data_IF_659027979805
#
_entry.id   IF_659027979805
#
_cell.length_a   1.000
_cell.length_b   1.000
_cell.length_c   1.000
_cell.angle_alpha   90.00
_cell.angle_beta   90.00
_cell.angle_gamma   90.00
#
_symmetry.space_group_name_H-M   'P 1'
#
loop_
_entity.id
_entity.type
_entity.pdbx_description
1 polymer ?
#
# COMPACT_ATOMS: atom_id res chain seq x y z
N UNK A 1 -21.76 -15.41 15.35
CA UNK A 1 -21.05 -14.07 15.09
C UNK A 1 -21.24 -12.80 16.08
N UNK A 2 -20.67 -12.36 17.18
CA UNK A 2 -21.15 -11.72 18.03
C UNK A 2 -21.48 -10.46 17.25
N UNK A 3 -22.56 -9.52 17.23
CA UNK A 3 -22.98 -8.16 17.06
C UNK A 3 -21.86 -7.43 17.59
N UNK A 4 -21.09 -6.14 16.42
CA UNK A 4 -20.43 -5.52 16.83
C UNK A 4 -21.06 -4.23 16.49
N UNK A 5 -20.41 -3.08 17.18
CA UNK A 5 -21.15 -1.71 16.84
C UNK A 5 -21.13 -1.28 15.35
N UNK A 6 -20.16 -1.94 14.80
CA UNK A 6 -19.76 -1.58 13.77
C UNK A 6 -20.49 -2.97 12.39
N UNK A 7 -21.36 -4.16 12.89
CA UNK A 7 -21.79 -5.20 12.18
C UNK A 7 -22.47 -6.15 13.14
N UNK A 8 -23.35 -5.29 12.34
CA UNK A 8 -25.17 -6.00 12.58
C UNK A 8 -25.69 -7.69 12.07
N UNK A 9 -26.18 -8.47 12.22
CA UNK A 9 -26.70 -9.40 11.49
C UNK A 9 -26.31 -9.78 10.31
N UNK A 10 -24.69 -10.23 10.48
CA UNK A 10 -23.43 -9.87 9.22
C UNK A 10 -23.60 -9.50 7.84
N UNK A 11 -23.74 -7.84 8.46
CA UNK A 11 -23.60 -6.45 7.41
C UNK A 11 -23.24 -5.39 8.31
N UNK A 12 -22.98 -4.19 7.72
CA UNK A 12 -21.93 -3.69 8.03
C UNK A 12 -23.56 -2.17 8.39
N UNK A 13 -23.30 -1.73 9.63
CA UNK A 13 -24.56 -0.72 9.77
C UNK A 13 -23.99 0.27 9.09
N UNK A 14 -25.01 1.28 8.91
CA UNK A 14 -24.95 2.44 8.38
C UNK A 14 -23.90 3.32 8.60
N UNK A 15 -23.68 3.75 10.17
CA UNK A 15 -22.77 4.17 10.68
C UNK A 15 -21.22 3.51 10.12
N UNK A 16 -20.82 2.54 9.93
CA UNK A 16 -19.69 1.71 9.59
C UNK A 16 -19.67 2.05 8.20
N UNK A 17 -20.15 2.10 7.36
CA UNK A 17 -20.67 2.74 6.15
C UNK A 17 -20.05 4.11 5.92
N UNK A 18 -20.73 5.11 6.82
CA UNK A 18 -20.51 6.34 6.56
C UNK A 18 -19.27 6.98 7.12
N UNK A 19 -18.50 5.85 8.47
CA UNK A 19 -17.46 5.97 9.38
C UNK A 19 -16.57 5.95 8.17
N UNK A 20 -16.63 4.74 6.84
CA UNK A 20 -15.37 4.35 6.08
C UNK A 20 -15.32 5.02 5.14
N UNK A 21 -16.26 6.08 4.15
CA UNK A 21 -15.83 7.27 3.41
C UNK A 21 -16.05 8.43 4.07
N UNK A 22 -16.33 9.01 5.33
CA UNK A 22 -16.26 10.29 5.90
C UNK A 22 -14.67 10.38 6.52
N UNK A 23 -14.30 9.31 7.20
CA UNK A 23 -12.54 9.30 7.77
C UNK A 23 -11.74 9.70 6.58
N UNK A 24 -11.56 9.44 5.61
CA UNK A 24 -10.66 9.46 4.52
C UNK A 24 -11.00 11.21 4.35
N UNK A 25 -11.99 11.25 3.91
CA UNK A 25 -13.03 12.53 3.30
C UNK A 25 -12.30 13.65 4.21
N UNK A 26 -12.60 13.60 5.90
CA UNK A 26 -12.48 13.90 6.49
C UNK A 26 -10.59 14.71 6.43
N UNK A 27 -10.04 13.19 6.77
CA UNK A 27 -8.55 13.50 7.10
C UNK A 27 -7.65 13.88 5.48
N UNK A 28 -8.27 14.11 4.19
CA UNK A 28 -8.00 14.60 3.57
C UNK A 28 -8.25 16.41 3.62
N UNK A 29 -9.53 16.74 3.98
CA UNK A 29 -9.97 17.93 3.87
C UNK A 29 -9.37 18.44 4.99
N UNK A 30 -8.48 18.45 6.60
CA UNK A 30 -8.04 18.35 7.34
C UNK A 30 -6.64 18.67 7.23
N UNK A 31 -6.08 17.75 6.13
CA UNK A 31 -4.79 17.83 5.96
C UNK A 31 -4.39 18.99 4.63
N UNK A 32 -5.47 19.09 3.40
CA UNK A 32 -5.54 20.29 2.96
C UNK A 32 -5.54 21.44 3.40
N UNK A 33 -5.36 22.16 4.63
CA UNK A 33 -5.64 23.11 5.31
C UNK A 33 -3.89 22.83 6.03
N UNK A 34 -3.57 21.75 6.68
CA UNK A 34 -2.17 21.60 7.40
C UNK A 34 -1.10 21.60 6.48
N UNK A 35 -0.33 22.57 6.46
CA UNK A 35 1.31 22.07 6.00
C UNK A 35 2.29 23.18 6.48
N UNK A 36 3.25 23.37 5.87
CA UNK A 36 4.20 24.64 6.31
C UNK A 36 3.65 25.88 6.42
N UNK A 37 2.68 26.02 5.57
CA UNK A 37 1.99 27.35 5.54
C UNK A 37 0.10 26.82 5.64
N UNK A 38 -0.44 27.44 6.49
CA UNK A 38 -1.96 27.45 7.05
C UNK A 38 -2.67 27.78 6.15
N UNK A 39 -3.41 26.71 5.25
CA UNK A 39 -4.53 27.46 4.66
C UNK A 39 -5.76 27.41 4.54
N UNK A 40 -6.82 28.82 5.08
CA UNK A 40 -7.86 28.55 5.47
C UNK A 40 -8.66 27.61 4.85
N UNK A 41 -9.76 26.81 5.08
CA UNK A 41 -10.67 25.78 4.90
C UNK A 41 -11.33 26.42 3.44
N UNK A 42 -11.78 27.32 4.34
CA UNK A 42 -12.41 28.54 2.77
C UNK A 42 -12.07 28.51 1.84
N UNK A 43 -10.43 28.61 1.59
CA UNK A 43 -9.86 28.84 0.25
C UNK A 43 -9.44 27.14 -0.15
N UNK A 44 -9.62 26.58 0.41
CA UNK A 44 -9.63 24.58 0.14
C UNK A 44 -10.80 24.43 -0.40
N UNK A 45 -12.40 24.99 -0.23
CA UNK A 45 -13.42 25.07 -0.77
C UNK A 45 -13.61 25.38 -2.22
N UNK A 46 -13.06 26.69 -1.99
CA UNK A 46 -12.84 27.76 -3.14
C UNK A 46 -12.18 27.18 -4.07
N UNK A 47 -10.85 26.66 -4.00
CA UNK A 47 -10.44 26.07 -4.84
C UNK A 47 -10.53 24.72 -5.33
N UNK A 48 -11.49 23.81 -4.34
CA UNK A 48 -11.82 22.28 -4.88
C UNK A 48 -12.87 23.28 -5.85
N UNK A 49 -13.89 24.22 -5.73
CA UNK A 49 -15.08 24.46 -6.68
C UNK A 49 -14.91 25.15 -7.69
N UNK A 50 -13.62 25.80 -8.22
CA UNK A 50 -12.81 26.44 -8.97
C UNK A 50 -12.10 25.72 -10.51
N UNK A 51 -12.12 23.79 -9.28
CA UNK A 51 -11.77 22.70 -10.51
C UNK A 51 -13.09 22.03 -11.53
N UNK A 52 -14.35 22.29 -11.08
CA UNK A 52 -15.71 21.73 -11.77
C UNK A 52 -16.00 23.33 -12.63
N UNK A 53 -15.77 24.83 -11.60
CA UNK A 53 -16.53 26.02 -12.24
C UNK A 53 -16.10 26.71 -13.74
N UNK A 54 -14.13 26.49 -13.45
CA UNK A 54 -13.59 26.99 -14.53
C UNK A 54 -12.93 27.94 -14.21
N UNK A 55 -13.81 29.01 -12.99
CA UNK A 55 -12.97 29.95 -12.29
C UNK A 55 -12.44 30.18 -11.32
N UNK A 56 -11.14 30.62 -11.73
CA UNK A 56 -9.51 30.60 -10.64
C UNK A 56 -9.43 32.12 -10.52
N UNK A 57 -10.23 32.73 -10.96
CA UNK A 57 -9.62 34.13 -10.53
C UNK A 57 -10.30 34.34 -8.54
N UNK A 58 -9.01 35.20 -8.37
CA UNK A 58 -9.23 35.60 -6.70
C UNK A 58 -9.02 34.34 -6.00
N UNK A 59 -8.58 33.32 -6.34
CA UNK A 59 -8.42 31.77 -5.47
C UNK A 59 -7.14 32.13 -4.79
N UNK A 60 -6.73 32.65 -3.48
CA UNK A 60 -5.75 32.31 -2.85
C UNK A 60 -5.56 31.14 -2.37
N UNK A 61 -3.75 31.17 -3.03
CA UNK A 61 -3.45 30.11 -2.73
C UNK A 61 -4.02 28.13 -3.26
N UNK A 62 -4.38 28.73 -4.96
CA UNK A 62 -4.83 27.93 -5.50
C UNK A 62 -3.68 26.39 -6.05
N UNK A 63 -2.40 27.67 -6.58
CA UNK A 63 -1.78 26.79 -7.07
C UNK A 63 -1.09 25.74 -5.89
N UNK A 64 -0.85 25.97 -4.71
CA UNK A 64 -0.42 25.08 -3.19
C UNK A 64 -1.87 24.51 -3.34
N UNK A 65 -2.82 24.37 -3.21
CA UNK A 65 -3.64 23.26 -3.08
C UNK A 65 -3.92 22.64 -3.96
N UNK A 66 -4.23 22.93 -5.14
CA UNK A 66 -4.37 22.09 -6.34
C UNK A 66 -2.88 21.92 -7.13
N UNK A 67 -2.34 22.03 -7.26
CA UNK A 67 -0.84 21.55 -8.11
C UNK A 67 0.57 20.83 -7.07
N UNK A 68 0.03 21.28 -5.60
CA UNK A 68 0.76 20.67 -4.61
C UNK A 68 0.34 19.78 -3.52
N UNK A 69 -0.43 20.11 -3.07
CA UNK A 69 -1.40 19.18 -2.35
C UNK A 69 -2.39 18.17 -2.58
N UNK A 70 -2.87 18.90 -3.61
CA UNK A 70 -3.88 17.66 -3.89
C UNK A 70 -4.40 16.41 -4.51
N UNK A 71 -2.53 16.51 -5.81
CA UNK A 71 -2.03 15.28 -6.09
C UNK A 71 -1.40 14.33 -4.73
N UNK A 72 -0.71 14.98 -3.83
CA UNK A 72 -0.06 14.10 -2.62
C UNK A 72 -0.91 13.66 -2.32
N UNK A 73 -2.67 13.88 -1.83
CA UNK A 73 -3.16 13.54 -1.08
C UNK A 73 -3.94 12.09 -2.01
N UNK A 74 -4.21 12.74 -3.07
CA UNK A 74 -5.17 11.46 -4.08
C UNK A 74 -3.72 10.34 -4.21
N UNK A 75 -3.03 10.58 -4.34
CA UNK A 75 -1.71 9.80 -4.24
C UNK A 75 -1.51 8.56 -3.14
N UNK A 76 -1.42 9.27 -2.26
CA UNK A 76 -1.14 8.75 -0.11
C UNK A 76 -2.88 8.12 -0.22
N UNK A 77 -4.07 8.23 -0.88
CA UNK A 77 -5.25 7.59 -0.70
C UNK A 77 -4.94 6.52 -1.35
N UNK A 78 -4.56 6.26 -2.54
CA UNK A 78 -4.20 5.12 -3.63
C UNK A 78 -3.65 3.88 -3.57
N UNK A 79 -2.28 5.01 -2.77
CA UNK A 79 -1.15 4.15 -2.22
C UNK A 79 -1.13 3.35 -1.15
N UNK A 80 -1.93 3.58 -0.21
CA UNK A 80 -2.41 3.68 1.35
C UNK A 80 -3.52 2.42 1.37
N UNK A 81 -5.06 2.70 0.82
CA UNK A 81 -5.36 1.80 0.17
C UNK A 81 -4.80 0.44 -0.28
N UNK A 82 -4.19 1.32 -1.49
CA UNK A 82 -3.40 -0.15 -1.61
C UNK A 82 -2.75 -0.88 -1.22
N UNK A 83 -1.27 -0.69 -0.76
CA UNK A 83 -0.54 -1.62 0.33
C UNK A 83 -1.24 -1.89 1.63
N UNK A 84 -2.47 -1.45 2.21
CA UNK A 84 -2.93 -2.31 3.23
C UNK A 84 -4.18 -3.16 2.83
N UNK A 85 -4.43 -3.23 1.41
CA UNK A 85 -5.48 -4.22 0.73
C UNK A 85 -4.09 -4.93 0.00
N UNK A 86 -3.26 -5.19 -0.08
CA UNK A 86 -2.54 -6.70 -0.40
C UNK A 86 -1.78 -6.90 0.81
N UNK A 87 -1.36 -6.00 2.01
CA UNK A 87 -1.01 -6.48 3.01
C UNK A 87 -2.25 -7.65 3.95
N UNK A 88 -3.19 -7.02 3.94
CA UNK A 88 -4.63 -8.26 4.36
C UNK A 88 -4.36 -9.35 3.53
N UNK A 89 -4.51 -9.14 2.06
CA UNK A 89 -4.27 -10.69 1.41
C UNK A 89 -3.08 -11.26 1.16
N UNK A 90 -1.83 -10.96 1.89
CA UNK A 90 -0.89 -11.81 2.27
C UNK A 90 -1.07 -12.59 3.48
N UNK A 91 -1.53 -11.47 4.29
CA UNK A 91 -1.77 -12.48 5.18
C UNK A 91 -2.88 -13.21 6.10
N UNK A 92 -3.78 -13.23 4.98
CA UNK A 92 -4.44 -13.84 4.98
C UNK A 92 -4.37 -15.34 4.11
N UNK A 93 -3.65 -15.44 3.26
CA UNK A 93 -3.00 -15.93 2.34
C UNK A 93 -2.05 -17.21 3.03
N UNK A 94 -1.01 -16.79 3.63
CA UNK A 94 -0.50 -17.54 4.89
C UNK A 94 -0.62 -17.43 5.74
N UNK A 95 -1.92 -17.12 6.34
CA UNK A 95 -2.11 -17.18 7.34
C UNK A 95 -1.39 -16.98 8.63
N UNK A 96 -0.50 -16.03 8.50
CA UNK A 96 -0.07 -15.39 9.34
C UNK A 96 -0.03 -13.75 9.38
N UNK A 97 -0.38 -13.17 10.85
CA UNK A 97 -0.42 -11.86 10.71
C UNK A 97 0.71 -10.76 10.32
N UNK A 98 1.87 -11.68 9.95
CA UNK A 98 2.75 -10.51 9.79
C UNK A 98 3.41 -10.55 8.52
N UNK A 99 2.84 -11.73 7.92
CA UNK A 99 2.63 -11.62 6.37
C UNK A 99 2.68 -10.01 5.54
N UNK A 100 3.14 -9.83 4.48
CA UNK A 100 3.28 -8.80 3.79
C UNK A 100 4.14 -8.97 2.47
N UNK A 101 3.80 -8.21 1.35
CA UNK A 101 3.88 -8.95 0.18
C UNK A 101 5.43 -8.78 -0.42
N UNK A 102 6.31 -8.20 0.76
CA UNK A 102 8.18 -8.65 0.60
C UNK A 102 8.26 -10.16 0.54
N UNK A 103 7.56 -10.64 1.41
CA UNK A 103 8.09 -12.68 1.24
C UNK A 103 7.66 -12.41 0.10
N UNK A 104 7.10 -12.47 -0.65
CA UNK A 104 7.74 -12.64 -2.40
C UNK A 104 8.54 -12.02 -3.18
N UNK A 105 9.27 -11.25 -2.75
CA UNK A 105 10.48 -10.51 -3.27
C UNK A 105 9.59 -9.21 -4.06
N UNK A 106 7.99 -8.79 -4.14
CA UNK A 106 7.60 -7.81 -4.92
C UNK A 106 8.64 -7.16 -4.96
N UNK A 107 9.07 -6.12 -3.29
CA UNK A 107 9.25 -4.73 -3.47
C UNK A 107 10.69 -4.73 -4.01
N UNK A 108 11.74 -6.36 -3.59
CA UNK A 108 13.32 -5.57 -4.03
C UNK A 108 12.91 -6.00 -5.62
N UNK A 109 12.47 -6.54 -6.35
CA UNK A 109 11.75 -6.87 -7.48
C UNK A 109 12.12 -5.40 -8.30
N UNK A 110 10.79 -4.48 -7.43
CA UNK A 110 10.26 -3.53 -8.56
C UNK A 110 11.43 -2.16 -8.25
N UNK A 111 12.08 -2.30 -6.79
CA UNK A 111 13.30 -1.15 -6.70
C UNK A 111 14.64 -1.77 -7.59
N UNK A 112 14.42 -2.94 -8.00
CA UNK A 112 15.66 -3.16 -9.16
C UNK A 112 15.14 -2.68 -10.64
N UNK A 113 14.36 -2.57 -11.24
CA UNK A 113 13.29 -1.70 -12.04
C UNK A 113 13.43 -0.27 -11.93
N UNK A 114 12.89 0.16 -11.16
CA UNK A 114 12.86 1.50 -10.43
C UNK A 114 14.42 2.09 -10.75
N UNK A 115 15.42 1.50 -10.20
CA UNK A 115 16.75 1.80 -10.01
C UNK A 115 17.12 1.62 -11.84
N UNK A 116 16.98 0.92 -11.84
CA UNK A 116 17.48 0.96 -13.65
C UNK A 116 16.78 2.15 -14.24
N UNK A 117 15.25 1.90 -14.39
CA UNK A 117 14.90 2.90 -14.87
C UNK A 117 15.51 4.60 -14.53
N UNK A 118 15.57 4.62 -13.21
CA UNK A 118 16.34 5.92 -13.27
C UNK A 118 17.53 6.18 -13.41
N UNK A 119 18.67 5.09 -13.85
CA UNK A 119 19.73 5.22 -14.45
C UNK A 119 20.02 5.77 -15.82
N UNK A 120 19.20 5.35 -16.43
CA UNK A 120 18.91 5.30 -17.80
C UNK A 120 17.52 6.61 -18.33
N UNK A 121 17.45 7.49 -17.17
CA UNK A 121 16.69 8.51 -17.41
C UNK A 121 15.23 8.35 -18.01
N UNK A 122 14.89 7.31 -17.32
CA UNK A 122 13.11 7.12 -18.39
C UNK A 122 12.29 7.97 -17.97
N UNK A 123 11.74 7.97 -18.68
CA UNK A 123 9.74 8.44 -18.26
C UNK A 123 9.40 8.08 -17.17
N UNK A 124 8.06 9.19 -16.38
CA UNK A 124 7.00 8.45 -15.45
C UNK A 124 6.38 7.19 -15.59
N UNK A 125 6.28 7.12 -17.04
CA UNK A 125 5.52 5.94 -17.93
C UNK A 125 5.90 4.77 -18.28
N UNK A 126 7.48 5.32 -18.45
CA UNK A 126 8.57 3.67 -18.77
C UNK A 126 8.98 2.92 -16.99
N UNK A 127 9.24 4.15 -16.50
CA UNK A 127 9.74 3.82 -14.90
C UNK A 127 8.37 2.71 -14.57
N UNK A 128 7.27 3.40 -14.59
CA UNK A 128 5.96 2.44 -13.70
C UNK A 128 5.95 1.22 -14.37
N UNK A 129 6.21 1.13 -15.44
CA UNK A 129 5.97 -0.01 -16.72
C UNK A 129 7.73 -0.92 -16.72
N UNK A 130 8.82 -0.31 -16.46
CA UNK A 130 9.80 -1.17 -15.88
C UNK A 130 9.27 -2.06 -14.38
N UNK A 131 8.83 -0.58 -13.32
CA UNK A 131 9.04 -1.24 -12.06
C UNK A 131 8.42 -2.52 -11.86
N UNK A 132 6.87 -2.35 -12.75
CA UNK A 132 6.08 -3.45 -12.66
C UNK A 132 6.72 -4.86 -13.37
N UNK A 133 7.06 -4.33 -14.36
CA UNK A 133 7.93 -5.87 -15.12
C UNK A 133 8.65 -6.46 -14.56
N UNK A 134 9.03 -5.44 -13.69
CA UNK A 134 10.48 -6.64 -12.53
C UNK A 134 9.79 -6.77 -11.04
N UNK A 135 8.88 -6.42 -10.69
CA UNK A 135 8.00 -6.82 -9.60
C UNK A 135 7.28 -8.28 -9.87
N UNK A 136 6.57 -7.39 -10.99
CA UNK A 136 6.13 -9.38 -11.51
C UNK A 136 7.24 -10.33 -11.76
N UNK A 137 8.46 -10.37 -12.31
CA UNK A 137 9.26 -10.67 -13.02
C UNK A 137 10.07 -11.59 -11.41
N UNK A 138 10.04 -10.91 -10.30
CA UNK A 138 10.43 -11.61 -9.08
C UNK A 138 9.54 -12.50 -8.46
N UNK A 139 8.05 -12.19 -8.82
CA UNK A 139 7.24 -13.29 -8.17
C UNK A 139 7.25 -14.30 -8.99
N UNK A 140 7.46 -14.18 -10.51
CA UNK A 140 7.50 -15.49 -11.19
C UNK A 140 8.53 -16.27 -10.98
N UNK A 141 9.85 -15.51 -10.80
CA UNK A 141 11.26 -16.12 -10.62
C UNK A 141 10.84 -16.85 -8.87
N UNK A 142 10.42 -16.18 -7.86
CA UNK A 142 9.58 -17.12 -6.68
C UNK A 142 8.95 -18.45 -6.97
N UNK A 143 8.00 -18.09 -7.87
CA UNK A 143 7.27 -19.09 -8.34
C UNK A 143 7.48 -20.22 -9.22
N UNK A 144 8.71 -20.02 -9.29
CA UNK A 144 9.48 -21.11 -10.17
C UNK A 144 10.23 -21.97 -9.37
N UNK A 145 11.23 -21.26 -8.44
CA UNK A 145 12.03 -21.73 -7.35
C UNK A 145 11.19 -22.27 -6.48
N UNK A 146 9.72 -22.24 -6.03
CA UNK A 146 9.18 -23.13 -5.41
C UNK A 146 8.25 -24.34 -5.75
N UNK A 147 8.08 -24.14 -7.64
CA UNK A 147 7.54 -25.32 -8.21
C UNK A 147 6.08 -25.93 -8.16
N UNK A 148 6.35 -27.35 -8.27
CA UNK A 148 5.07 -27.97 -7.86
C UNK A 148 4.54 -27.91 -6.56
N UNK A 149 5.99 -27.65 -5.55
CA UNK A 149 5.65 -28.42 -4.02
C UNK A 149 4.57 -26.79 -3.26
N UNK A 150 5.07 -25.66 -4.07
CA UNK A 150 4.36 -24.03 -3.86
C UNK A 150 3.00 -24.42 -3.21
N UNK A 151 2.16 -25.26 -4.37
CA UNK A 151 0.94 -25.72 -4.18
C UNK A 151 0.48 -26.52 -2.47
N UNK A 152 1.67 -27.45 -1.98
CA UNK A 152 1.19 -27.87 -0.99
C UNK A 152 1.49 -27.32 0.40
N UNK A 153 3.07 -26.42 0.06
CA UNK A 153 3.54 -26.14 1.69
C UNK A 153 3.93 -24.56 1.61
N UNK A 154 2.96 -23.47 1.97
CA UNK A 154 3.98 -22.00 2.45
C UNK A 154 5.39 -22.17 2.07
N UNK A 155 5.83 -22.62 3.11
CA UNK A 155 6.82 -22.69 3.90
C UNK A 155 8.17 -22.30 2.49
N UNK A 156 8.32 -23.64 1.62
CA UNK A 156 8.54 -23.56 0.45
C UNK A 156 8.76 -22.45 -0.48
N UNK A 157 7.63 -21.19 -0.47
CA UNK A 157 6.59 -20.33 -1.27
C UNK A 157 7.66 -19.06 -0.48
N UNK A 158 7.93 -19.18 1.26
CA UNK A 158 8.61 -18.33 1.67
C UNK A 158 10.00 -18.80 1.51
N UNK A 159 10.44 -19.16 1.56
CA UNK A 159 12.36 -19.57 1.17
C UNK A 159 12.25 -19.34 0.13
N UNK A 160 11.67 -19.88 -0.85
CA UNK A 160 12.08 -19.29 -2.79
C UNK A 160 11.94 -17.65 -2.47
N UNK A 161 11.09 -17.12 -1.65
CA UNK A 161 10.93 -15.40 -1.88
C UNK A 161 12.30 -15.00 -1.33
N UNK A 162 12.74 -15.45 0.11
CA UNK A 162 13.79 -14.97 0.57
C UNK A 162 14.70 -15.07 0.16
N UNK A 163 15.26 -16.15 -1.49
CA UNK A 163 16.31 -16.44 -2.25
C UNK A 163 16.04 -15.29 -3.36
N UNK A 164 14.95 -15.49 -3.76
CA UNK A 164 14.49 -14.19 -4.90
C UNK A 164 14.90 -12.55 -4.35
N UNK A 165 14.27 -12.35 -2.97
CA UNK A 165 15.21 -11.11 -2.55
C UNK A 165 16.15 -10.60 -2.28
N UNK A 166 16.92 -12.20 -1.98
CA UNK A 166 18.29 -11.42 -1.83
C UNK A 166 18.86 -11.70 -3.26
N UNK A 167 18.30 -12.26 -4.62
CA UNK A 167 19.07 -12.05 -5.37
C UNK A 167 19.00 -10.75 -6.06
N UNK A 168 17.42 -10.46 -6.07
CA UNK A 168 17.43 -9.05 -6.48
C UNK A 168 17.96 -8.14 -6.03
N UNK A 169 17.96 -8.03 -5.01
CA UNK A 169 18.86 -7.07 -3.24
C UNK A 169 20.43 -6.74 -3.77
N UNK A 170 21.08 -7.92 -4.15
CA UNK A 170 22.41 -8.45 -4.48
C UNK A 170 22.51 -7.42 -6.28
N UNK A 171 21.30 -7.47 -6.98
CA UNK A 171 21.67 -6.60 -8.20
C UNK A 171 21.04 -5.11 -8.14
N UNK A 172 20.73 -5.05 -6.92
CA UNK A 172 20.19 -3.58 -7.04
C UNK A 172 21.49 -2.91 -6.25
N UNK A 173 22.10 -3.72 -5.58
CA UNK A 173 23.31 -3.05 -4.62
C UNK A 173 24.95 -3.00 -5.96
N UNK A 174 24.18 -3.65 -7.22
CA UNK A 174 25.47 -3.95 -7.85
C UNK A 174 25.30 -2.60 -8.78
N UNK A 175 23.85 -2.19 -8.84
CA UNK A 175 23.46 -1.09 -9.92
C UNK A 175 23.70 0.00 -9.25
N UNK A 176 23.55 0.24 -7.91
CA UNK A 176 24.17 1.62 -7.29
C UNK A 176 25.00 1.77 -7.08
N UNK A 177 26.04 0.37 -7.02
CA UNK A 177 27.56 0.28 -7.14
C UNK A 177 28.00 1.39 -8.10
N UNK A 178 27.21 0.92 -9.52
CA UNK A 178 27.82 1.84 -10.56
C UNK A 178 27.01 2.35 -11.31
N UNK A 179 26.21 2.91 -10.50
CA UNK A 179 25.62 4.70 -10.93
C UNK A 179 26.64 5.75 -10.27
N UNK A 180 26.48 6.59 -11.24
CA UNK A 180 26.96 7.98 -10.92
C UNK A 180 26.94 8.54 -9.37
N UNK A 181 27.96 8.99 -8.51
CA UNK A 181 28.21 9.22 -7.28
C UNK A 181 27.53 10.39 -7.54
N UNK A 182 27.53 11.60 -7.91
CA UNK A 182 27.10 12.97 -7.53
C UNK A 182 25.84 13.07 -7.84
N UNK A 183 25.26 12.20 -9.17
CA UNK A 183 23.47 12.50 -10.05
C UNK A 183 23.03 11.38 -9.30
N UNK A 184 23.06 10.32 -9.76
CA UNK A 184 22.17 9.27 -10.11
C UNK A 184 22.13 8.38 -8.41
N UNK A 185 23.60 8.37 -7.87
CA UNK A 185 23.24 7.46 -6.58
C UNK A 185 22.50 8.31 -5.04
N UNK A 186 22.51 9.78 -5.06
CA UNK A 186 21.76 10.76 -4.11
C UNK A 186 20.21 10.27 -4.48
N UNK A 187 19.83 10.53 -6.08
CA UNK A 187 18.49 10.61 -6.25
C UNK A 187 18.25 9.21 -6.29
N UNK A 188 18.44 8.15 -6.69
CA UNK A 188 17.96 6.43 -6.38
C UNK A 188 18.06 6.31 -4.55
N UNK A 189 18.95 6.60 -3.87
CA UNK A 189 19.12 6.57 -2.11
C UNK A 189 18.02 7.62 -1.87
N UNK A 190 17.24 8.42 -2.10
CA UNK A 190 16.13 9.34 -2.04
C UNK A 190 15.11 8.41 -2.66
N UNK A 191 14.94 7.96 -3.27
CA UNK A 191 14.09 7.67 -3.63
C UNK A 191 13.17 6.28 -3.55
N UNK A 192 14.24 5.63 -2.90
CA UNK A 192 14.13 3.94 -1.88
C UNK A 192 13.89 4.29 -0.32
N UNK A 193 14.16 5.34 -0.05
CA UNK A 193 13.41 6.02 1.35
C UNK A 193 11.80 6.28 1.25
N UNK A 194 11.39 6.37 0.10
CA UNK A 194 9.97 6.54 0.06
C UNK A 194 9.77 7.88 -0.31
N UNK A 195 9.26 8.44 -0.60
CA UNK A 195 8.63 10.16 -0.59
C UNK A 195 6.88 10.49 -1.79
N UNK A 196 6.14 11.10 -1.31
CA UNK A 196 5.12 11.89 -2.05
C UNK A 196 6.01 12.70 -3.11
N UNK A 197 7.21 13.72 -3.02
CA UNK A 197 8.00 14.95 -3.49
C UNK A 197 7.63 14.36 -5.09
N UNK A 198 7.51 15.27 -5.38
CA UNK A 198 7.01 15.35 -7.00
C UNK A 198 6.01 14.15 -7.48
N UNK A 199 4.71 13.97 -6.52
CA UNK A 199 3.34 13.36 -6.83
C UNK A 199 3.08 14.62 -7.97
N UNK A 200 2.48 13.98 -9.16
CA UNK A 200 1.73 14.53 -10.21
C UNK A 200 0.28 13.98 -10.86
N UNK A 201 -0.53 14.40 -11.45
CA UNK A 201 -1.53 14.15 -11.63
C UNK A 201 -1.20 13.16 -13.05
N UNK A 202 -0.43 13.16 -13.66
CA UNK A 202 0.52 12.15 -14.56
C UNK A 202 1.19 10.99 -14.22
N UNK A 203 1.70 11.14 -12.83
CA UNK A 203 2.10 9.62 -12.22
C UNK A 203 1.04 9.46 -11.59
N UNK A 204 -0.09 9.76 -10.91
CA UNK A 204 -1.43 9.19 -10.51
C UNK A 204 -2.36 8.56 -11.54
N UNK A 205 -2.46 8.91 -12.87
CA UNK A 205 -3.04 8.66 -14.15
C UNK A 205 -2.71 7.60 -14.46
N UNK A 206 -1.54 7.08 -14.43
CA UNK A 206 -0.60 5.99 -14.79
C UNK A 206 -0.60 4.52 -13.93
N UNK A 207 0.13 4.95 -12.26
CA UNK A 207 0.01 4.33 -11.10
C UNK A 207 -1.36 3.50 -10.69
N UNK A 208 -2.33 4.60 -10.75
CA UNK A 208 -3.76 4.99 -10.12
C UNK A 208 -4.61 3.43 -10.17
N UNK A 209 -4.83 3.25 -12.07
CA UNK A 209 -5.55 1.95 -12.47
C UNK A 209 -5.43 0.91 -12.27
N UNK A 210 -3.95 0.54 -11.84
CA UNK A 210 -3.25 -0.51 -11.78
C UNK A 210 -3.38 -0.98 -10.37
N UNK A 211 -2.93 -0.08 -9.37
CA UNK A 211 -3.29 -0.37 -8.04
C UNK A 211 -5.17 -0.51 -7.67
N UNK A 212 -5.69 0.31 -8.66
CA UNK A 212 -7.70 0.09 -8.28
C UNK A 212 -8.16 -1.24 -9.02
N UNK A 213 -7.28 -1.85 -9.75
CA UNK A 213 -7.38 -3.01 -10.85
C UNK A 213 -7.34 -3.83 -9.86
N UNK A 214 -5.92 -4.24 -9.43
CA UNK A 214 -6.04 -5.06 -8.23
C UNK A 214 -6.67 -4.83 -6.97
N UNK A 215 -6.98 -3.79 -6.50
CA UNK A 215 -8.10 -3.77 -5.53
C UNK A 215 -9.26 -4.47 -5.56
N UNK A 216 -10.07 -3.96 -6.98
CA UNK A 216 -10.85 -4.65 -7.28
C UNK A 216 -10.95 -6.21 -7.85
N UNK A 217 -10.11 -6.83 -7.94
CA UNK A 217 -10.07 -7.93 -8.55
C UNK A 217 -9.97 -8.98 -6.51
N UNK A 218 -9.41 -8.18 -5.82
CA UNK A 218 -9.39 -8.53 -4.32
C UNK A 218 -10.66 -8.56 -3.62
N UNK A 219 -11.17 -7.30 -3.76
CA UNK A 219 -12.32 -6.88 -3.49
C UNK A 219 -13.92 -7.78 -3.85
N UNK A 220 -13.75 -8.26 -4.68
CA UNK A 220 -14.40 -9.32 -5.57
C UNK A 220 -14.32 -10.72 -5.15
N UNK A 221 -13.18 -10.89 -4.73
CA UNK A 221 -12.98 -12.41 -4.53
C UNK A 221 -13.13 -12.22 -2.60
N UNK A 222 -12.78 -11.01 -2.17
CA UNK A 222 -12.40 -10.73 -0.93
C UNK A 222 -13.01 -12.24 0.07
N UNK A 223 -14.39 -12.95 -0.40
CA UNK A 223 -14.78 -13.99 0.58
C UNK A 223 -13.98 -15.27 0.64
N UNK A 224 -13.51 -15.39 -0.53
CA UNK A 224 -12.38 -16.44 -1.05
C UNK A 224 -11.05 -16.33 -0.09
N UNK A 225 -10.82 -15.62 0.44
CA UNK A 225 -9.80 -15.00 1.31
C UNK A 225 -9.63 -16.22 2.82
N UNK A 226 -11.04 -15.57 3.51
CA UNK A 226 -11.44 -16.95 4.55
C UNK A 226 -11.25 -18.23 4.33
N UNK A 227 -11.76 -18.50 2.99
CA UNK A 227 -11.59 -20.07 2.93
C UNK A 227 -9.95 -20.31 2.34
N UNK A 228 -9.61 -19.33 2.67
CA UNK A 228 -7.72 -19.65 2.22
C UNK A 228 -6.57 -19.53 3.35
N UNK A 229 -7.74 -19.11 4.39
CA UNK A 229 -7.15 -19.32 5.65
C UNK A 229 -7.38 -20.53 6.50
N UNK A 230 -8.23 -21.45 5.66
CA UNK A 230 -8.35 -22.64 6.71
C UNK A 230 -7.45 -23.14 6.53
N UNK A 231 -7.64 -24.96 7.06
CA UNK A 231 -6.96 -25.80 7.05
C UNK A 231 -6.88 -26.06 5.04
N UNK A 232 -5.61 -27.04 5.12
CA UNK A 232 -5.33 -27.67 3.82
C UNK A 232 -6.69 -28.43 3.25
N UNK A 233 -7.00 -29.25 3.94
CA UNK A 233 -8.37 -30.06 3.82
C UNK A 233 -9.71 -29.34 4.04
N UNK A 234 -9.84 -28.49 5.14
CA UNK A 234 -11.20 -27.67 4.78
C UNK A 234 -11.22 -27.13 3.38
N UNK A 235 -10.44 -26.61 3.42
CA UNK A 235 -10.41 -25.33 1.77
C UNK A 235 -10.28 -25.93 1.01
N UNK A 236 -10.01 -27.29 0.67
CA UNK A 236 -10.11 -28.42 -0.14
C UNK A 236 -11.68 -28.68 -0.42
N UNK A 237 -11.93 -28.85 1.07
CA UNK A 237 -13.56 -29.92 0.69
C UNK A 237 -14.63 -28.40 0.72
N UNK A 238 -14.24 -27.05 0.40
CA UNK A 238 -14.56 -25.98 -0.69
C UNK A 238 -15.42 -26.19 -1.93
N UNK A 239 -14.70 -27.80 -2.32
CA UNK A 239 -14.28 -26.63 -3.99
C UNK A 239 -13.56 -26.16 -4.78
N UNK A 240 -13.07 -25.32 -4.15
CA UNK A 240 -12.35 -24.00 -4.95
C UNK A 240 -11.10 -24.58 -5.19
N UNK A 241 -10.51 -24.22 -5.99
CA UNK A 241 -9.12 -24.57 -7.05
C UNK A 241 -8.06 -23.65 -6.30
N UNK A 242 -8.06 -24.27 -4.93
CA UNK A 242 -6.89 -23.20 -4.05
C UNK A 242 -5.75 -22.61 -5.13
N UNK A 243 -4.92 -23.32 -5.86
CA UNK A 243 -4.08 -23.00 -6.20
C UNK A 243 -3.94 -22.10 -7.86
N UNK A 244 -5.27 -21.79 -8.28
CA UNK A 244 -5.72 -20.74 -8.95
C UNK A 244 -6.01 -19.72 -7.95
N UNK A 245 -6.53 -19.76 -7.26
CA UNK A 245 -7.22 -18.67 -6.57
C UNK A 245 -5.99 -18.09 -5.54
N UNK A 246 -5.10 -18.77 -5.21
CA UNK A 246 -3.99 -18.28 -4.55
C UNK A 246 -2.93 -17.51 -5.28
N UNK A 247 -2.61 -17.90 -6.78
CA UNK A 247 -2.00 -17.22 -8.00
C UNK A 247 -2.49 -16.19 -8.73
N UNK A 248 -4.14 -15.62 -8.51
CA UNK A 248 -4.91 -14.29 -8.33
C UNK A 248 -4.41 -13.89 -7.51
N UNK A 249 -4.70 -13.91 -6.08
CA UNK A 249 -4.35 -12.83 -5.36
C UNK A 249 -3.35 -12.45 -5.22
N UNK A 250 -2.48 -13.45 -5.37
CA UNK A 250 -0.39 -13.18 -5.53
C UNK A 250 -0.21 -12.23 -6.29
N UNK A 251 -1.08 -12.47 -8.18
CA UNK A 251 -0.83 -11.22 -8.81
C UNK A 251 -1.66 -9.99 -8.68
N UNK A 252 -2.31 -10.14 -7.90
CA UNK A 252 -3.46 -8.86 -8.11
C UNK A 252 -2.44 -8.30 -6.71
N UNK A 253 -2.29 -8.47 -5.69
CA UNK A 253 -1.26 -8.08 -4.53
C UNK A 253 0.84 -7.50 -4.99
N UNK A 254 0.52 -8.19 -5.83
CA UNK A 254 1.87 -7.92 -6.84
C UNK A 254 1.87 -6.77 -7.48
N UNK A 255 0.75 -6.33 -8.59
CA UNK A 255 0.77 -5.42 -8.93
C UNK A 255 0.50 -4.32 -8.09
N UNK A 256 -0.38 -4.22 -7.37
CA UNK A 256 -0.83 -3.10 -6.02
C UNK A 256 0.67 -2.63 -5.70
N UNK A 257 1.21 -3.65 -5.29
CA UNK A 257 2.50 -3.46 -4.27
C UNK A 257 3.41 -2.60 -5.17
N UNK A 258 3.53 -3.59 -6.75
CA UNK A 258 4.99 -3.03 -7.51
C UNK A 258 4.20 -1.50 -7.89
N UNK A 259 2.87 -1.29 -8.30
CA UNK A 259 2.90 0.26 -8.93
C UNK A 259 2.77 1.12 -7.75
N UNK A 260 2.57 0.57 -6.42
CA UNK A 260 2.88 1.44 -5.14
C UNK A 260 3.99 1.82 -4.91
N UNK A 261 4.64 1.12 -5.06
CA UNK A 261 6.64 0.74 -4.66
C UNK A 261 7.12 1.95 -5.88
N UNK A 262 6.68 2.00 -7.20
CA UNK A 262 7.07 2.68 -8.67
C UNK A 262 6.40 3.72 -8.38
N UNK A 263 5.56 4.37 -8.04
CA UNK A 263 5.15 5.83 -7.55
C UNK A 263 5.74 6.46 -6.25
N UNK A 264 5.73 5.94 -5.49
CA UNK A 264 5.96 6.50 -4.08
C UNK A 264 7.35 5.65 -3.23
N UNK A 265 8.51 5.17 -3.78
CA UNK A 265 9.32 4.41 -3.23
C UNK A 265 8.73 3.28 -2.15
N UNK A 266 9.44 2.96 -1.30
CA UNK A 266 9.52 1.78 -0.33
C UNK A 266 8.77 2.37 0.64
N UNK A 267 7.41 1.94 1.02
CA UNK A 267 6.97 2.19 2.23
C UNK A 267 6.32 1.08 3.03
N UNK A 268 7.29 0.86 3.97
CA UNK A 268 7.05 -0.52 5.12
C UNK A 268 5.76 -0.17 6.36
N UNK A 269 5.45 -0.84 6.90
CA UNK A 269 4.46 -1.48 8.15
C UNK A 269 3.34 -0.78 7.74
N UNK A 270 2.70 -0.11 6.95
CA UNK A 270 1.49 0.36 6.47
C UNK A 270 0.50 -1.22 6.30
N UNK A 271 1.05 -2.36 5.66
CA UNK A 271 0.22 -3.36 5.03
C UNK A 271 0.36 -4.46 6.00
N UNK A 272 1.15 -4.42 7.28
CA UNK A 272 0.99 -5.19 8.34
C UNK A 272 -0.03 -4.50 9.79
N UNK A 273 0.46 -3.34 9.91
CA UNK A 273 -0.32 -2.69 10.74
C UNK A 273 -1.66 -2.32 10.78
N UNK A 274 -2.28 -1.82 9.70
CA UNK A 274 -3.10 -1.14 9.17
C UNK A 274 -4.08 -2.66 9.01
N UNK A 275 -4.07 -3.67 8.49
CA UNK A 275 -5.04 -4.55 8.96
C UNK A 275 -5.39 -4.91 9.99
N UNK A 276 -4.62 -5.50 10.57
CA UNK A 276 -4.37 -5.59 11.99
C UNK A 276 -5.42 -5.00 13.01
N UNK A 277 -5.04 -3.29 12.93
CA UNK A 277 -5.88 -2.45 13.61
C UNK A 277 -7.61 -2.59 12.85
N UNK A 278 -7.86 -3.19 11.40
CA UNK A 278 -9.22 -3.31 11.04
C UNK A 278 -9.63 -4.72 11.64
N UNK A 279 -8.92 -6.19 11.85
CA UNK A 279 -9.15 -6.83 12.46
C UNK A 279 -10.14 -6.52 13.74
N UNK A 280 -9.09 -5.97 14.44
CA UNK A 280 -9.22 -5.29 16.21
C UNK A 280 -11.08 -4.77 15.97
N UNK A 281 -11.23 -4.21 14.66
CA UNK A 281 -12.57 -3.49 14.99
C UNK A 281 -13.68 -4.13 14.36
N UNK A 282 -13.57 -4.90 13.27
CA UNK A 282 -14.62 -5.96 12.41
C UNK A 282 -14.79 -7.20 12.57
N UNK A 283 -13.47 -7.64 13.70
CA UNK A 283 -13.25 -9.36 13.52
C UNK A 283 -12.15 -9.48 12.80
N UNK A 284 -12.19 -11.45 11.99
CA UNK A 284 -11.22 -11.53 11.02
C UNK A 284 -11.58 -12.00 9.89
N UNK A 285 -13.02 -11.76 9.42
CA UNK A 285 -13.75 -11.87 8.67
C UNK A 285 -13.24 -11.24 7.54
N UNK A 286 -12.31 -11.32 6.29
CA UNK A 286 -11.97 -10.85 5.14
C UNK A 286 -12.77 -9.74 4.32
N UNK A 287 -14.43 -10.38 4.23
CA UNK A 287 -15.64 -9.33 3.92
C UNK A 287 -15.71 -8.01 4.49
N UNK A 288 -15.19 -8.32 5.91
CA UNK A 288 -15.35 -6.56 6.39
C UNK A 288 -13.62 -6.21 6.48
N UNK A 289 -12.93 -6.86 7.02
CA UNK A 289 -11.50 -6.64 7.06
C UNK A 289 -10.94 -5.60 5.57
N UNK A 290 -11.24 -6.13 4.71
CA UNK A 290 -11.25 -5.39 3.39
C UNK A 290 -11.15 -3.90 3.03
N UNK A 291 -12.63 -3.86 3.38
CA UNK A 291 -12.90 -2.38 3.09
C UNK A 291 -12.50 -1.31 4.48
N UNK A 292 -12.41 -1.72 5.25
CA UNK A 292 -12.07 -1.10 6.72
C UNK A 292 -11.01 -0.79 6.53
N UNK A 293 -10.20 -1.69 5.83
CA UNK A 293 -8.42 -1.57 5.54
C UNK A 293 -7.93 -0.71 4.37
N UNK A 294 -8.93 -0.84 3.17
CA UNK A 294 -8.94 0.46 2.22
C UNK A 294 -8.46 1.91 3.22
N UNK A 295 -10.42 2.20 3.95
CA UNK A 295 -10.35 3.21 4.20
C UNK A 295 -9.39 3.86 5.57
N UNK A 296 -9.06 2.75 6.61
CA UNK A 296 -7.95 3.34 7.15
C UNK A 296 -6.88 3.43 6.57
N UNK A 297 -6.39 2.31 5.93
CA UNK A 297 -4.50 2.73 5.17
C UNK A 297 -4.80 3.57 4.70
N UNK A 298 -5.76 4.36 3.74
CA UNK A 298 -6.23 6.13 2.90
C UNK A 298 -5.76 6.77 3.80
N UNK A 299 -7.01 7.00 4.92
CA UNK A 299 -6.34 7.99 6.40
C UNK A 299 -4.77 8.05 6.94
N UNK A 300 -4.82 6.60 7.42
CA UNK A 300 -2.85 6.91 7.69
C UNK A 300 -1.97 7.25 6.55
N UNK A 301 -1.96 6.89 5.53
CA UNK A 301 -1.10 7.49 4.48
C UNK A 301 -1.42 8.89 4.48
N UNK A 302 -2.29 9.87 4.37
CA UNK A 302 -2.63 10.74 3.95
C UNK A 302 -2.21 11.63 5.91
N UNK A 303 -2.25 11.24 6.58
CA UNK A 303 -1.46 11.30 8.37
C UNK A 303 -0.08 11.63 8.09
N UNK A 304 0.76 10.36 8.07
CA UNK A 304 1.79 9.94 7.15
C UNK A 304 2.17 11.40 6.67
N UNK A 305 2.09 11.25 4.88
CA UNK A 305 2.70 12.64 4.17
C UNK A 305 2.48 14.10 5.11
N UNK A 306 0.95 14.15 5.73
CA UNK A 306 1.35 15.37 5.96
C UNK A 306 2.42 15.83 7.33
N UNK A 307 2.68 15.00 7.93
CA UNK A 307 3.65 14.51 8.93
C UNK A 307 5.03 14.61 8.32
N UNK A 308 4.60 13.77 6.96
CA UNK A 308 6.52 14.56 6.67
C UNK A 308 6.92 15.72 5.83
N UNK A 309 5.86 16.33 5.60
CA UNK A 309 6.16 18.16 4.93
C UNK A 309 6.10 19.02 6.09
N UNK A 310 5.53 18.61 7.39
CA UNK A 310 4.91 19.51 7.89
C UNK A 310 6.32 19.15 9.34
N UNK A 311 7.04 18.25 10.02
CA UNK A 311 7.71 18.30 11.13
C UNK A 311 9.13 19.07 11.20
N UNK A 312 9.92 19.12 9.60
CA UNK A 312 11.19 19.17 9.07
C UNK A 312 11.25 20.27 8.22
N UNK A 313 12.31 21.12 8.31
CA UNK A 313 12.54 21.58 6.69
C UNK A 313 12.52 21.08 5.46
N UNK A 314 13.39 20.10 5.92
CA UNK A 314 13.40 19.01 4.81
C UNK A 314 12.34 17.73 4.79
N UNK A 315 11.67 17.16 3.88
CA UNK A 315 10.85 16.59 4.07
C UNK A 315 11.00 14.85 4.99
N UNK A 316 10.53 14.53 5.64
CA UNK A 316 11.00 13.28 6.18
C UNK A 316 10.48 12.07 5.37
N UNK A 317 11.24 11.19 5.12
CA UNK A 317 11.10 9.79 4.41
C UNK A 317 9.96 8.97 4.81
N UNK A 318 8.85 8.34 4.21
CA UNK A 318 7.99 7.78 4.43
C UNK A 318 8.17 6.68 5.76
N UNK A 319 9.51 6.05 4.61
CA UNK A 319 9.54 4.85 5.54
C UNK A 319 10.15 4.99 6.71
N UNK A 320 11.16 5.88 7.00
CA UNK A 320 11.02 6.37 8.52
C UNK A 320 10.32 6.61 9.45
N UNK A 321 9.16 7.36 9.15
CA UNK A 321 7.78 7.77 9.91
C UNK A 321 7.29 6.72 9.67
N UNK A 322 6.90 5.56 9.24
CA UNK A 322 6.09 4.86 9.44
C UNK A 322 6.57 3.97 10.19
N UNK A 323 7.99 3.71 9.90
CA UNK A 323 8.59 2.74 11.14
C UNK A 323 8.92 3.44 12.52
N UNK A 324 8.94 4.72 12.63
CA UNK A 324 8.78 4.91 14.05
C UNK A 324 7.28 5.10 14.73
N UNK A 325 6.25 5.42 13.81
CA UNK A 325 4.81 4.89 14.00
C UNK A 325 4.22 3.81 14.60
N UNK A 326 4.61 3.04 13.35
CA UNK A 326 4.22 1.74 13.53
C UNK A 326 4.55 0.52 14.27
N UNK A 327 6.08 0.60 14.76
CA UNK A 327 6.90 -0.50 15.54
C UNK A 327 6.36 -0.35 16.11
N UNK A 328 5.87 1.40 17.55
CA UNK A 328 5.67 1.37 18.68
C UNK A 328 4.02 0.86 18.56
N UNK A 329 3.28 1.20 17.41
CA UNK A 329 1.74 1.03 17.89
C UNK A 329 1.74 -0.57 17.89
N UNK A 330 2.46 -1.27 16.47
CA UNK A 330 2.17 -2.60 16.84
C UNK A 330 2.84 -3.62 18.24
N UNK A 331 3.65 -3.05 18.55
CA UNK A 331 4.15 -3.55 20.13
C UNK A 331 2.80 -3.76 21.07
N UNK A 332 2.12 -2.02 21.30
CA UNK A 332 1.17 -2.28 21.81
C UNK A 332 -0.14 -3.15 22.19
N UNK A 333 -0.58 -2.78 20.57
CA UNK A 333 -1.14 -4.52 20.08
C UNK A 333 -0.86 -5.95 20.12
N UNK A 334 0.55 -5.85 20.33
CA UNK A 334 1.12 -7.36 20.47
C UNK A 334 0.87 -7.48 21.99
N UNK A 335 1.66 -6.68 22.78
CA UNK A 335 0.77 -6.96 24.47
C UNK A 335 -0.23 -6.78 24.61
N UNK A 336 -1.51 -6.00 23.98
CA UNK A 336 -2.72 -6.44 24.64
C UNK A 336 -3.15 -7.45 24.30
N UNK A 337 -2.80 -7.50 22.84
CA UNK A 337 -3.87 -9.26 22.57
C UNK A 337 -3.02 -10.63 23.62
N UNK A 338 -2.20 -10.55 23.64
CA UNK A 338 -1.47 -11.61 25.11
C UNK A 338 -1.86 -11.33 26.50
N UNK A 339 -2.64 -10.50 26.86
CA UNK A 339 -3.49 -10.27 28.02
C UNK A 339 -4.76 -11.33 27.97
N UNK A 340 -5.48 -11.26 26.56
CA UNK A 340 -6.81 -11.65 26.25
C UNK A 340 -6.25 -13.29 26.31
N UNK A 341 -4.78 -13.93 26.15
CA UNK A 341 -4.43 -15.01 26.34
C UNK A 341 -4.19 -16.29 27.66
N UNK A 342 -4.31 -14.92 28.73
CA UNK A 342 -4.12 -15.55 30.31
C UNK A 342 -5.36 -15.49 30.36
#
# INVERSE_FOLDING_TARGET
>A
MNDTPFIKKGRFTALSVALMFLLPIATALICLCVGRMSVPLGDVIRAIRSLFTGETAGVQNYSIIVNLRLPRILMAIVVGAGLTCAGNTYQALFSNPLATPDILGVTSGTCVGTILAIILSCSIFETQMIALAFGLLSVWFTLKIAGKNSSRSMVYLVLAGVIASSLFNAVGSLLKYTADPQDKLPEITYWLMGSFTGASYKKIAVGSPLILSGIMVIYLLRWRLNILSLSEDEAKASGLNLPRTRLIFILASTVITASAVSMCGQVGWIGLLIPHCARMLVGSNNRYVIPVSLSLGASFMILIDTLSRTISIIELPLSILTAIIGAPVFITLLNKNRSNFR
#
